data_IF_713498689049
#
_entry.id   IF_713498689049
#
_cell.length_a   1.000
_cell.length_b   1.000
_cell.length_c   1.000
_cell.angle_alpha   90.00
_cell.angle_beta   90.00
_cell.angle_gamma   90.00
#
_symmetry.space_group_name_H-M   'P 1'
#
loop_
_entity.id
_entity.type
_entity.pdbx_description
1 polymer ?
#
# COMPACT_ATOMS: atom_id res chain seq x y z
N UNK A 1 -10.70 -15.49 15.78
CA UNK A 1 -10.14 -14.56 15.37
C UNK A 1 -9.43 -14.26 14.13
N UNK A 2 -9.47 -13.93 12.84
CA UNK A 2 -8.67 -13.17 11.76
C UNK A 2 -7.67 -13.02 12.02
N UNK A 3 -6.67 -14.60 11.62
CA UNK A 3 -5.05 -13.94 11.45
C UNK A 3 -4.33 -13.87 11.02
N UNK A 4 -4.95 -13.73 9.44
CA UNK A 4 -4.04 -13.27 8.64
C UNK A 4 -4.21 -12.17 7.95
N UNK A 5 -3.32 -11.29 7.67
CA UNK A 5 -3.11 -10.16 6.36
C UNK A 5 -3.68 -11.02 4.76
N UNK A 6 -4.57 -9.57 4.21
CA UNK A 6 -4.72 -9.53 2.81
C UNK A 6 -3.66 -8.36 2.19
N UNK A 7 -2.86 -8.93 1.46
CA UNK A 7 -2.35 -8.10 0.14
C UNK A 7 -3.12 -8.34 -1.09
N UNK A 8 -2.74 -6.87 -1.69
CA UNK A 8 -3.26 -6.85 -3.11
C UNK A 8 -2.24 -5.71 -3.51
N UNK A 9 -1.65 -5.92 -4.48
CA UNK A 9 -0.54 -4.74 -5.02
C UNK A 9 -0.35 -5.08 -6.79
N UNK A 10 -0.34 -3.73 -7.46
CA UNK A 10 0.12 -3.73 -9.02
C UNK A 10 -0.62 -2.26 -9.42
N UNK A 11 -1.07 -2.51 -10.21
CA UNK A 11 -1.37 -1.07 -11.10
C UNK A 11 -2.81 -0.75 -11.13
N UNK A 12 -3.77 0.08 -9.96
CA UNK A 12 -5.08 -0.09 -10.26
C UNK A 12 -5.97 0.14 -11.00
N UNK A 13 -4.74 0.62 -12.60
CA UNK A 13 -5.90 1.02 -13.71
C UNK A 13 -5.66 -0.10 -14.71
N UNK A 14 -5.34 -1.25 -14.51
CA UNK A 14 -5.20 -2.58 -14.95
C UNK A 14 -5.50 -3.75 -14.41
N UNK A 15 -5.31 -3.62 -12.84
CA UNK A 15 -5.84 -4.64 -11.90
C UNK A 15 -7.43 -3.97 -11.17
N UNK A 16 -8.56 -4.68 -11.58
CA UNK A 16 -9.55 -4.49 -11.41
C UNK A 16 -10.01 -5.21 -9.83
N UNK A 17 -9.17 -6.16 -9.10
CA UNK A 17 -9.61 -6.28 -7.95
C UNK A 17 -9.11 -5.22 -6.66
N UNK A 18 -7.69 -4.97 -7.04
CA UNK A 18 -7.21 -3.27 -6.89
C UNK A 18 -7.83 -2.44 -6.79
N UNK A 19 -8.51 -2.37 -7.83
CA UNK A 19 -8.96 -0.91 -8.19
C UNK A 19 -10.73 -0.77 -7.49
N UNK A 20 -11.26 -1.96 -7.55
CA UNK A 20 -12.35 -2.08 -6.11
C UNK A 20 -12.07 -2.16 -5.03
N UNK A 21 -11.54 -2.63 -4.58
CA UNK A 21 -10.91 -2.53 -3.37
C UNK A 21 -10.62 -1.49 -2.40
N UNK A 22 -9.97 -0.02 -3.33
CA UNK A 22 -9.22 1.07 -2.82
C UNK A 22 -10.27 2.26 -3.74
N UNK A 23 -11.18 1.47 -4.58
CA UNK A 23 -11.95 2.79 -5.20
C UNK A 23 -11.04 3.97 -5.81
N UNK A 24 -9.94 3.82 -6.01
CA UNK A 24 -8.99 5.01 -7.13
C UNK A 24 -8.29 4.12 -8.15
N UNK A 25 -8.15 5.34 -8.81
CA UNK A 25 -7.75 4.66 -10.28
C UNK A 25 -6.49 4.93 -10.77
N UNK A 26 -4.99 4.74 -10.61
CA UNK A 26 -3.91 5.40 -10.76
C UNK A 26 -2.96 4.80 -11.66
N UNK A 27 -2.35 5.06 -12.60
CA UNK A 27 -1.05 4.40 -13.93
C UNK A 27 -0.38 3.66 -12.81
N UNK A 28 0.70 4.23 -11.63
CA UNK A 28 1.69 3.61 -11.13
C UNK A 28 0.97 2.51 -10.41
N UNK A 29 1.65 2.16 -9.92
CA UNK A 29 1.49 0.79 -8.65
C UNK A 29 1.61 1.22 -7.13
N UNK A 30 0.44 0.51 -6.70
CA UNK A 30 -0.08 0.53 -5.48
C UNK A 30 -0.14 -0.81 -4.93
N UNK A 31 0.21 -0.35 -3.52
CA UNK A 31 0.20 -1.51 -2.10
C UNK A 31 -0.87 -1.39 -1.34
N UNK A 32 -1.94 -2.21 -1.28
CA UNK A 32 -3.01 -2.29 -0.73
C UNK A 32 -2.56 -3.88 0.67
N UNK A 33 -3.48 -3.25 1.79
CA UNK A 33 -3.55 -4.80 3.07
C UNK A 33 -4.24 -4.01 4.04
N UNK A 34 -5.16 -5.12 4.07
CA UNK A 34 -5.93 -4.98 5.62
C UNK A 34 -5.33 -6.12 6.34
N UNK A 35 -5.33 -5.66 7.50
CA UNK A 35 -4.33 -6.20 8.96
C UNK A 35 -5.48 -7.21 9.32
N UNK A 36 -4.29 -8.00 10.67
CA UNK A 36 -5.40 -8.32 11.47
C UNK A 36 -6.79 -7.84 11.90
N UNK A 37 -6.09 -7.00 12.68
CA UNK A 37 -7.37 -6.03 12.98
C UNK A 37 -8.01 -5.14 12.30
N UNK A 38 -8.80 -5.65 11.07
CA UNK A 38 -9.04 -4.88 10.32
C UNK A 38 -8.69 -3.80 9.29
N UNK A 39 -7.97 -3.28 9.80
CA UNK A 39 -7.59 -1.61 9.42
C UNK A 39 -6.77 -1.86 8.03
N UNK A 40 -6.91 -1.00 7.54
CA UNK A 40 -6.48 -1.35 5.94
C UNK A 40 -5.40 0.31 5.84
N UNK A 41 -4.31 -0.34 4.68
CA UNK A 41 -3.52 0.33 4.86
C UNK A 41 -3.12 0.54 3.28
N UNK A 42 -3.01 1.90 2.14
CA UNK A 42 -3.22 2.07 1.29
C UNK A 42 -1.44 2.62 0.54
N UNK A 43 -0.45 2.10 0.05
CA UNK A 43 1.06 2.73 -0.20
C UNK A 43 0.26 3.29 -1.75
N UNK A 44 1.07 4.66 -2.25
CA UNK A 44 0.45 4.97 -3.19
C UNK A 44 2.19 5.61 -3.11
N UNK A 45 2.58 6.36 -4.58
CA UNK A 45 3.28 7.15 -5.40
C UNK A 45 3.04 8.53 -4.06
N UNK A 46 4.13 9.20 -4.04
CA UNK A 46 3.99 10.61 -3.14
C UNK A 46 3.14 11.21 -4.15
N UNK A 47 3.37 11.52 -5.47
CA UNK A 47 2.57 12.79 -6.24
C UNK A 47 1.14 12.61 -6.02
N UNK A 48 0.72 11.06 -5.89
CA UNK A 48 -0.51 10.48 -6.10
C UNK A 48 -0.99 10.73 -4.13
N UNK A 49 -0.40 11.47 -3.36
CA UNK A 49 -0.89 10.92 -2.12
C UNK A 49 -2.35 11.64 -1.63
N UNK A 50 -1.97 12.81 -2.01
CA UNK A 50 -3.24 13.96 -1.67
C UNK A 50 -3.98 13.91 -2.87
N UNK A 51 -4.05 13.30 -3.92
CA UNK A 51 -5.52 12.75 -4.63
C UNK A 51 -5.77 11.12 -3.89
N UNK A 52 -5.28 10.46 -3.47
CA UNK A 52 -5.36 9.50 -3.15
C UNK A 52 -6.64 9.59 -1.25
N UNK A 53 -5.41 10.43 -0.66
CA UNK A 53 -6.34 10.59 0.80
C UNK A 53 -7.86 10.91 0.67
N UNK A 54 -8.13 11.86 -0.93
CA UNK A 54 -9.34 12.54 -1.07
C UNK A 54 -10.26 11.57 -1.85
N UNK A 55 -9.91 10.43 -2.26
CA UNK A 55 -11.04 9.82 -3.37
C UNK A 55 -10.60 8.12 -2.86
N UNK A 56 -9.56 8.03 -2.18
CA UNK A 56 -9.32 6.01 -2.22
C UNK A 56 -9.67 5.79 -1.01
N UNK A 57 -9.97 4.79 -1.31
CA UNK A 57 -10.47 3.68 -0.13
C UNK A 57 -9.85 3.08 0.74
N UNK A 58 -9.35 3.52 1.95
CA UNK A 58 -8.60 2.62 3.09
C UNK A 58 -8.54 3.83 4.22
N UNK A 59 -8.12 3.03 5.40
CA UNK A 59 -8.24 4.12 7.11
C UNK A 59 -6.78 4.43 7.12
N UNK A 60 -5.66 4.17 6.27
CA UNK A 60 -4.73 5.47 6.28
C UNK A 60 -3.74 4.98 5.00
N UNK A 61 -3.66 6.26 4.35
CA UNK A 61 -2.61 6.15 3.18
C UNK A 61 -1.30 7.04 3.31
N UNK A 62 -0.63 6.06 3.04
CA UNK A 62 1.37 6.83 2.83
C UNK A 62 1.57 6.59 1.33
N UNK A 63 2.95 6.76 1.18
CA UNK A 63 3.96 5.71 0.20
C UNK A 63 5.35 4.94 0.91
N UNK A 64 6.16 5.13 0.07
CA UNK A 64 7.40 4.20 -0.02
C UNK A 64 7.82 4.87 1.16
N UNK A 65 8.55 6.09 1.74
CA UNK A 65 8.75 6.63 2.23
C UNK A 65 8.70 6.96 3.63
N UNK A 66 7.34 6.86 3.88
CA UNK A 66 6.61 6.71 5.47
C UNK A 66 6.90 5.40 5.76
N UNK A 67 7.22 4.59 5.23
CA UNK A 67 7.97 3.06 5.39
C UNK A 67 9.26 2.31 5.11
N UNK A 68 10.42 3.47 5.25
CA UNK A 68 11.49 3.50 5.09
C UNK A 68 12.29 2.38 6.22
N UNK A 69 12.71 1.06 5.27
CA UNK A 69 13.18 0.01 6.22
C UNK A 69 14.84 0.59 7.19
N UNK A 70 15.03 0.19 7.95
CA UNK A 70 16.81 0.50 8.09
C UNK A 70 17.84 0.31 7.40
N UNK A 71 17.39 -0.47 5.91
CA UNK A 71 18.43 0.07 5.31
C UNK A 71 18.17 0.54 4.33
N UNK A 72 17.41 1.68 3.91
CA UNK A 72 16.41 2.08 2.89
C UNK A 72 16.00 1.53 2.07
N UNK A 73 15.42 2.07 0.90
CA UNK A 73 14.55 2.04 0.07
C UNK A 73 15.22 1.35 -1.30
N UNK A 74 14.88 0.28 -2.23
CA UNK A 74 15.78 0.90 -3.44
C UNK A 74 15.71 1.66 -4.59
N UNK A 75 16.49 2.18 -5.43
CA UNK A 75 16.06 3.52 -6.48
C UNK A 75 14.91 3.09 -7.34
N UNK A 76 14.42 2.09 -7.89
CA UNK A 76 13.72 1.23 -8.26
C UNK A 76 12.41 1.55 -7.74
N UNK A 77 11.35 2.54 -8.29
CA UNK A 77 10.15 2.80 -7.63
C UNK A 77 8.98 1.30 -7.10
N UNK A 78 8.90 0.78 -7.72
CA UNK A 78 8.47 -0.51 -7.79
C UNK A 78 8.95 -1.46 -6.94
N UNK A 79 10.61 -1.39 -6.75
CA UNK A 79 10.95 -2.74 -5.89
C UNK A 79 10.98 -1.82 -4.62
N UNK A 80 10.88 -0.49 -4.32
CA UNK A 80 10.65 0.40 -3.13
C UNK A 80 9.41 0.46 -2.44
N UNK A 81 8.38 0.53 -3.35
CA UNK A 81 7.04 0.46 -2.66
C UNK A 81 6.93 -0.90 -2.79
N UNK A 82 7.60 -2.26 -2.81
CA UNK A 82 6.91 -3.53 -2.39
C UNK A 82 8.26 -3.83 -0.99
N UNK A 83 9.25 -3.35 -0.86
CA UNK A 83 10.12 -3.01 0.12
C UNK A 83 9.19 -2.06 1.13
N UNK A 84 8.83 -1.09 1.23
CA UNK A 84 7.63 -0.27 2.13
C UNK A 84 6.51 -0.94 2.45
N UNK A 85 5.94 -2.09 1.62
CA UNK A 85 4.70 -2.67 1.89
C UNK A 85 5.13 -3.87 2.94
N UNK A 86 6.54 -4.34 2.89
CA UNK A 86 6.67 -5.34 3.68
C UNK A 86 7.28 -4.68 4.68
N UNK A 87 7.90 -4.08 4.98
CA UNK A 87 8.18 -3.05 6.15
C UNK A 87 6.72 -2.36 6.93
N UNK A 88 6.13 -1.98 6.18
CA UNK A 88 4.70 -1.54 6.85
C UNK A 88 4.16 -2.84 7.54
N UNK A 89 3.90 -3.92 6.97
CA UNK A 89 3.27 -5.22 7.42
C UNK A 89 4.53 -5.56 8.61
N UNK A 90 5.81 -5.77 8.62
CA UNK A 90 6.43 -5.91 9.87
C UNK A 90 6.54 -5.19 11.29
N UNK A 91 5.96 -3.68 10.52
CA UNK A 91 5.77 -2.41 11.87
C UNK A 91 4.38 -2.82 12.26
N UNK A 92 3.61 -3.24 11.22
CA UNK A 92 2.03 -4.17 12.24
C UNK A 92 1.74 -5.20 12.72
N UNK A 93 3.14 -5.89 13.47
CA UNK A 93 3.80 -7.08 13.70
C UNK A 93 3.07 -8.31 12.79
N UNK A 94 2.86 -8.02 11.50
CA UNK A 94 2.71 -9.40 10.90
C UNK A 94 3.69 -10.08 10.29
N UNK A 95 4.01 -11.21 10.53
CA UNK A 95 4.86 -12.11 10.70
C UNK A 95 4.99 -13.24 8.94
#
# INVERSE_FOLDING_TARGET
MITNSTVLAGVPAVNMTLFHQIQFSVGDSAFFTQLPDGKTILLVRDIEMDRAKRLARADRIGCASDFTPEGGLDGDRDTALAQAGAECLRQAGVK
#
